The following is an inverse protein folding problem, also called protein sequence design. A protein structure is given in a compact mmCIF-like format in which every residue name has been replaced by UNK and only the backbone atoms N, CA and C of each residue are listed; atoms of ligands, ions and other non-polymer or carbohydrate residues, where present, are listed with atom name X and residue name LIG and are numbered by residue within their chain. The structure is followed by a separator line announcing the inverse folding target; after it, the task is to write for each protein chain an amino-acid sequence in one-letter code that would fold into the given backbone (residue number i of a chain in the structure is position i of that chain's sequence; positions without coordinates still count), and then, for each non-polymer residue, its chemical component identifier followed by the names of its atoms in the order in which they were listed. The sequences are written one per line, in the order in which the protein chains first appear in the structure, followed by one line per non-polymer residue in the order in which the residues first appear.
data_IF_976634439896
#
_entry.id   IF_976634439896
#
_cell.length_a   1.000
_cell.length_b   1.000
_cell.length_c   1.000
_cell.angle_alpha   90.00
_cell.angle_beta   90.00
_cell.angle_gamma   90.00
#
_symmetry.space_group_name_H-M   'P 1'
#
loop_
_entity.id
_entity.type
_entity.pdbx_description
1 polymer ?
#
# COMPACT_ATOMS: atom_id res chain seq x y z
N UNK A 1 -33.72 10.68 45.53
CA UNK A 1 -33.38 10.20 44.63
C UNK A 1 -33.60 9.97 43.65
N UNK A 2 -33.71 11.14 42.63
CA UNK A 2 -34.30 10.60 41.01
C UNK A 2 -33.91 11.65 40.60
N UNK A 3 -32.35 11.40 39.47
CA UNK A 3 -31.68 12.01 38.37
C UNK A 3 -32.71 11.65 37.11
N UNK A 4 -33.00 13.10 36.59
CA UNK A 4 -33.60 12.56 35.32
C UNK A 4 -32.62 13.29 34.18
N UNK A 5 -32.02 12.22 33.40
CA UNK A 5 -30.92 12.91 31.94
C UNK A 5 -31.89 14.32 31.26
N UNK A 6 -31.13 15.38 31.17
CA UNK A 6 -31.24 16.26 29.77
C UNK A 6 -31.14 15.36 28.55
N UNK A 7 -31.86 16.07 27.87
CA UNK A 7 -31.75 15.92 26.07
C UNK A 7 -30.97 16.93 25.92
N UNK A 8 -30.10 16.32 24.89
CA UNK A 8 -29.33 17.29 23.79
C UNK A 8 -29.69 16.77 22.72
N UNK A 9 -30.46 17.82 22.01
CA UNK A 9 -30.54 18.07 20.59
C UNK A 9 -30.19 19.27 20.02
N UNK A 10 -29.34 19.54 19.48
CA UNK A 10 -28.90 20.44 18.50
C UNK A 10 -28.24 20.46 16.95
N UNK A 11 -29.10 20.86 16.35
CA UNK A 11 -28.86 20.20 14.54
C UNK A 11 -28.10 20.92 14.14
N UNK A 12 -27.23 20.46 13.06
CA UNK A 12 -26.32 21.13 12.11
C UNK A 12 -26.63 20.65 10.33
N UNK A 13 -27.46 21.25 9.91
CA UNK A 13 -27.96 21.32 8.22
C UNK A 13 -26.84 22.18 7.65
N UNK A 14 -26.71 21.44 6.62
CA UNK A 14 -26.22 22.20 5.30
C UNK A 14 -25.07 23.36 5.17
N UNK A 15 -23.90 23.09 4.16
CA UNK A 15 -23.83 23.59 3.23
C UNK A 15 -22.82 23.56 2.28
N UNK A 16 -22.81 22.77 1.19
CA UNK A 16 -21.67 22.49 -0.02
C UNK A 16 -21.20 24.13 -0.99
N UNK A 17 -19.85 23.31 -0.55
CA UNK A 17 -18.99 25.05 -0.77
C UNK A 17 -18.07 24.66 -2.09
N UNK A 18 -18.24 25.07 -3.47
CA UNK A 18 -17.67 24.87 -4.45
C UNK A 18 -17.19 26.01 -4.51
N UNK A 19 -15.56 26.02 -4.36
CA UNK A 19 -15.00 27.07 -4.13
C UNK A 19 -14.21 26.57 -5.57
N UNK A 20 -14.40 27.88 -6.54
CA UNK A 20 -13.40 28.43 -7.32
C UNK A 20 -12.32 29.39 -6.95
N UNK A 21 -11.52 28.93 -7.70
CA UNK A 21 -10.09 29.77 -7.64
C UNK A 21 -9.68 30.45 -8.79
N UNK A 22 -9.95 31.58 -8.64
CA UNK A 22 -9.75 32.61 -10.26
C UNK A 22 -8.38 32.78 -9.63
N UNK A 23 -6.61 32.91 -9.92
CA UNK A 23 -5.90 33.77 -9.95
C UNK A 23 -4.41 33.74 -11.50
N UNK A 24 -5.26 34.15 -12.12
CA UNK A 24 -4.91 35.14 -12.74
C UNK A 24 -3.45 35.75 -13.52
N UNK A 25 -2.93 36.44 -14.59
CA UNK A 25 -2.40 36.11 -15.55
C UNK A 25 -1.00 36.49 -15.34
N UNK A 26 -0.07 35.81 -16.37
CA UNK A 26 1.40 36.33 -16.34
C UNK A 26 1.82 35.50 -17.72
N UNK A 27 1.75 36.38 -18.31
CA UNK A 27 2.35 36.18 -20.12
C UNK A 27 3.64 36.39 -19.62
N UNK A 28 4.86 35.54 -20.02
CA UNK A 28 6.27 35.92 -19.83
C UNK A 28 6.79 35.45 -21.19
N UNK A 29 6.30 36.03 -22.49
CA UNK A 29 7.14 35.92 -23.85
C UNK A 29 8.63 36.13 -23.44
N UNK A 30 9.30 34.69 -23.18
CA UNK A 30 10.74 35.00 -23.13
C UNK A 30 11.58 34.18 -23.92
N UNK A 31 11.61 34.46 -25.32
CA UNK A 31 13.01 33.81 -26.63
C UNK A 31 14.18 34.28 -25.88
N UNK A 32 15.12 33.01 -25.71
CA UNK A 32 16.38 33.22 -25.01
C UNK A 32 17.05 32.44 -25.05
N UNK A 33 18.22 32.04 -25.68
CA UNK A 33 19.16 30.89 -25.85
C UNK A 33 20.27 30.46 -24.36
N UNK A 34 20.00 29.55 -23.90
CA UNK A 34 21.41 29.16 -23.30
C UNK A 34 21.20 28.09 -23.07
N UNK A 35 22.03 26.50 -23.35
CA UNK A 35 22.33 25.35 -22.89
C UNK A 35 23.24 25.20 -21.94
N UNK A 36 23.08 25.13 -20.66
CA UNK A 36 24.09 24.19 -19.91
C UNK A 36 23.76 24.38 -17.84
N UNK A 37 23.55 23.83 -17.70
CA UNK A 37 23.93 23.87 -15.62
C UNK A 37 22.75 24.19 -14.76
N UNK A 38 22.15 23.27 -14.14
CA UNK A 38 21.82 22.90 -12.55
C UNK A 38 21.50 24.35 -11.61
N UNK A 39 20.38 23.76 -10.56
CA UNK A 39 19.76 23.15 -9.41
C UNK A 39 18.28 23.37 -9.36
N UNK A 40 17.37 22.46 -9.10
CA UNK A 40 16.74 22.00 -8.39
C UNK A 40 15.53 23.28 -8.19
N UNK A 41 14.38 23.33 -8.03
CA UNK A 41 13.10 22.99 -7.18
C UNK A 41 12.00 21.95 -7.33
N UNK A 42 12.39 21.06 -6.51
CA UNK A 42 11.21 20.35 -6.55
C UNK A 42 9.62 20.49 -6.52
N UNK A 43 9.58 20.04 -7.57
CA UNK A 43 7.92 19.76 -7.46
C UNK A 43 7.39 18.19 -7.71
N UNK A 44 7.35 17.63 -6.98
CA UNK A 44 7.18 16.10 -7.33
C UNK A 44 6.15 16.10 -7.60
N UNK A 45 5.42 15.98 -9.09
CA UNK A 45 4.63 15.46 -9.83
C UNK A 45 5.15 14.04 -10.62
N UNK A 46 5.44 13.00 -9.19
CA UNK A 46 5.95 11.58 -9.95
C UNK A 46 4.59 10.95 -9.44
N UNK A 47 3.89 10.53 -10.82
CA UNK A 47 3.18 9.41 -10.16
C UNK A 47 1.82 9.59 -9.70
N UNK A 48 0.86 9.69 -9.47
CA UNK A 48 -0.30 8.98 -9.75
C UNK A 48 -0.74 8.54 -10.50
N UNK A 49 0.16 8.03 -10.84
CA UNK A 49 -0.24 6.46 -11.64
C UNK A 49 -0.20 4.90 -11.13
N UNK A 50 -1.60 4.89 -10.52
CA UNK A 50 -1.89 3.63 -10.51
C UNK A 50 -1.34 2.46 -9.51
N UNK A 51 -1.23 3.34 -8.09
CA UNK A 51 -0.77 2.06 -6.99
C UNK A 51 -1.97 1.05 -6.73
N UNK A 52 -2.36 0.35 -8.15
CA UNK A 52 -3.16 -0.61 -8.12
C UNK A 52 -1.54 -1.81 -7.81
N UNK A 53 -2.29 -1.87 -6.92
CA UNK A 53 -1.34 -3.28 -6.24
C UNK A 53 -1.82 -4.31 -7.45
N UNK A 54 -0.19 -4.70 -7.49
CA UNK A 54 -0.33 -5.97 -8.70
C UNK A 54 -0.23 -6.88 -7.40
N UNK A 55 -1.56 -7.62 -7.08
CA UNK A 55 -1.71 -8.63 -6.42
C UNK A 55 -1.67 -9.75 -7.48
N UNK A 56 -0.23 -10.24 -8.07
CA UNK A 56 0.07 -11.27 -8.87
C UNK A 56 -0.76 -12.59 -8.28
N UNK A 57 -1.04 -12.59 -8.63
CA UNK A 57 -2.32 -14.10 -8.97
C UNK A 57 -1.43 -14.90 -8.24
N UNK A 58 -1.52 -15.98 -7.61
CA UNK A 58 -0.51 -17.26 -7.35
C UNK A 58 -0.95 -18.69 -6.98
N UNK A 59 -0.91 -19.34 -7.01
CA UNK A 59 -1.41 -20.86 -7.25
C UNK A 59 -0.47 -21.87 -6.79
N UNK A 60 -0.77 -23.26 -6.67
CA UNK A 60 0.16 -24.30 -6.25
C UNK A 60 1.31 -24.46 -7.13
N UNK A 61 1.67 -23.90 -8.01
CA UNK A 61 3.10 -24.01 -8.58
C UNK A 61 4.50 -22.90 -7.87
N UNK A 62 3.57 -21.81 -7.95
CA UNK A 62 4.29 -20.83 -6.73
C UNK A 62 4.33 -21.18 -5.20
N UNK A 63 3.70 -21.94 -5.12
CA UNK A 63 3.23 -22.36 -3.18
C UNK A 63 4.11 -23.92 -3.45
N UNK A 64 4.45 -24.15 -4.21
CA UNK A 64 5.11 -25.52 -4.26
C UNK A 64 6.91 -24.92 -4.27
N UNK A 65 7.50 -23.97 -5.06
CA UNK A 65 8.91 -23.68 -5.49
C UNK A 65 9.47 -22.99 -3.94
N UNK A 66 8.08 -22.51 -2.97
CA UNK A 66 8.76 -22.07 -1.73
C UNK A 66 9.41 -23.10 -1.06
N UNK A 67 10.91 -22.64 -0.30
CA UNK A 67 11.58 -23.78 0.22
C UNK A 67 11.80 -23.08 1.48
N UNK A 68 11.77 -23.98 2.78
CA UNK A 68 12.79 -23.63 4.20
C UNK A 68 14.15 -23.32 3.43
N UNK A 69 14.31 -21.87 4.65
CA UNK A 69 15.50 -21.65 4.32
C UNK A 69 15.95 -20.03 3.19
N UNK A 70 14.86 -20.02 2.52
CA UNK A 70 14.48 -18.64 1.67
C UNK A 70 13.99 -17.90 2.63
N UNK A 71 14.97 -16.42 2.05
CA UNK A 71 14.78 -15.29 2.66
C UNK A 71 13.66 -14.61 2.18
N UNK A 72 13.19 -13.72 2.82
CA UNK A 72 11.81 -12.75 2.27
C UNK A 72 11.79 -12.39 1.27
N UNK A 73 13.03 -12.31 0.49
CA UNK A 73 13.60 -11.27 -1.08
C UNK A 73 12.85 -12.42 -1.82
N UNK A 74 13.57 -13.88 -2.11
CA UNK A 74 13.34 -15.08 -2.53
C UNK A 74 12.21 -15.46 -2.38
N UNK A 75 11.05 -15.36 -1.50
CA UNK A 75 9.94 -15.54 -1.69
C UNK A 75 8.83 -14.80 -2.51
N UNK A 76 9.52 -13.28 -1.92
CA UNK A 76 8.50 -12.14 -2.85
C UNK A 76 9.21 -12.06 -4.17
N UNK A 77 9.79 -12.62 -4.68
CA UNK A 77 10.29 -12.80 -6.15
C UNK A 77 9.72 -14.31 -7.00
N UNK A 78 8.53 -14.91 -5.71
CA UNK A 78 7.72 -15.86 -6.30
C UNK A 78 6.23 -15.01 -6.17
N UNK A 79 6.43 -15.15 -5.03
CA UNK A 79 4.84 -14.62 -4.69
C UNK A 79 4.66 -13.02 -4.60
N UNK A 80 5.08 -12.16 -5.06
CA UNK A 80 5.24 -10.73 -4.90
C UNK A 80 4.78 -9.98 -3.63
N UNK A 81 4.58 -9.41 -3.39
CA UNK A 81 4.48 -8.56 -1.94
C UNK A 81 3.19 -8.99 -0.78
N UNK A 82 3.24 -9.67 -0.22
CA UNK A 82 2.58 -10.19 1.11
C UNK A 82 2.46 -9.16 2.03
N UNK A 83 1.68 -9.28 2.79
CA UNK A 83 0.77 -8.82 4.26
C UNK A 83 1.76 -9.22 5.01
N UNK A 84 2.71 -8.38 6.00
CA UNK A 84 2.98 -8.37 7.31
C UNK A 84 1.71 -8.52 8.01
N UNK A 85 1.53 -9.51 8.70
CA UNK A 85 0.48 -9.82 10.09
C UNK A 85 0.96 -9.77 11.36
N UNK A 86 2.13 -10.01 11.77
CA UNK A 86 3.16 -10.62 12.75
C UNK A 86 4.50 -10.29 12.42
N UNK A 87 5.00 -9.53 13.84
CA UNK A 87 6.44 -10.07 13.69
C UNK A 87 7.03 -9.36 15.32
N UNK A 88 8.07 -9.88 15.40
CA UNK A 88 8.84 -10.26 16.63
C UNK A 88 10.31 -10.09 16.16
N UNK A 89 11.00 -10.11 17.64
CA UNK A 89 12.78 -10.07 17.11
C UNK A 89 13.35 -11.41 16.65
N UNK A 90 12.61 -12.66 16.69
CA UNK A 90 13.06 -13.93 15.89
C UNK A 90 12.22 -14.20 14.57
N UNK A 91 10.93 -14.08 14.94
CA UNK A 91 10.08 -14.33 13.93
C UNK A 91 9.07 -13.46 12.58
N UNK A 92 8.79 -13.57 12.04
CA UNK A 92 7.79 -12.57 10.83
C UNK A 92 7.06 -13.84 10.06
N UNK A 93 5.43 -13.36 10.18
CA UNK A 93 4.82 -13.74 9.40
C UNK A 93 4.15 -12.82 8.38
N UNK A 94 4.07 -13.78 7.34
CA UNK A 94 3.50 -12.85 6.03
C UNK A 94 2.06 -13.54 5.66
N UNK A 95 1.36 -12.93 4.61
CA UNK A 95 0.39 -13.52 4.16
C UNK A 95 -0.33 -13.28 2.81
N UNK A 96 0.04 -14.15 1.90
CA UNK A 96 -0.86 -13.51 0.77
C UNK A 96 -2.29 -14.36 0.47
N UNK A 97 -3.29 -13.14 -0.28
CA UNK A 97 -4.28 -13.60 -0.53
C UNK A 97 -4.68 -12.86 -2.03
N UNK A 98 -4.96 -13.94 -2.92
CA UNK A 98 -5.76 -14.16 -3.70
C UNK A 98 -7.11 -13.35 -3.83
N UNK A 99 -7.91 -12.50 -4.55
CA UNK A 99 -9.38 -12.04 -5.26
C UNK A 99 -10.72 -12.92 -4.95
N UNK A 100 -9.84 -14.74 -5.15
CA UNK A 100 -10.79 -15.83 -4.86
C UNK A 100 -10.86 -16.01 -3.62
N UNK A 101 -9.88 -15.30 -2.41
CA UNK A 101 -10.27 -15.94 -0.67
C UNK A 101 -9.37 -16.96 -0.80
N UNK A 102 -8.59 -17.26 -1.67
CA UNK A 102 -7.12 -18.48 -1.18
C UNK A 102 -5.91 -17.72 -0.60
N UNK A 103 -5.17 -18.14 0.03
CA UNK A 103 -4.18 -18.08 0.97
C UNK A 103 -3.03 -18.64 1.24
N UNK A 104 -1.83 -18.42 1.58
CA UNK A 104 -0.72 -18.69 1.86
C UNK A 104 0.05 -18.02 3.04
N UNK A 105 0.29 -18.53 3.66
CA UNK A 105 0.46 -18.25 4.70
C UNK A 105 2.12 -18.31 5.06
N UNK A 106 3.13 -17.94 5.16
CA UNK A 106 4.50 -17.98 5.44
C UNK A 106 4.97 -17.70 7.29
N UNK A 107 5.58 -18.02 7.49
CA UNK A 107 6.41 -17.84 8.65
C UNK A 107 8.02 -18.20 8.14
N UNK A 108 8.96 -17.10 8.91
CA UNK A 108 10.10 -16.71 8.83
C UNK A 108 11.05 -16.58 10.40
N UNK A 109 11.56 -17.54 10.49
CA UNK A 109 12.56 -17.61 11.81
C UNK A 109 13.64 -16.87 11.55
N UNK A 110 14.46 -16.11 11.91
CA UNK A 110 15.99 -15.19 11.85
C UNK A 110 15.79 -14.97 10.38
N UNK A 111 15.06 -14.41 9.65
CA UNK A 111 14.76 -14.22 8.38
C UNK A 111 14.79 -15.20 7.33
N UNK A 112 14.79 -16.79 7.67
CA UNK A 112 14.61 -17.79 6.60
C UNK A 112 12.87 -18.32 7.13
N UNK A 113 12.52 -18.59 6.07
CA UNK A 113 11.43 -19.65 5.81
C UNK A 113 11.40 -20.58 6.90
N UNK A 114 11.02 -20.64 7.62
CA UNK A 114 10.92 -21.77 8.79
C UNK A 114 9.35 -23.07 8.11
N UNK A 115 8.59 -22.07 7.94
CA UNK A 115 7.41 -22.87 7.74
C UNK A 115 6.60 -22.21 6.65
N UNK A 116 5.31 -22.69 5.79
CA UNK A 116 4.11 -22.65 4.97
C UNK A 116 3.32 -23.28 5.14
N UNK A 117 2.26 -22.56 4.61
CA UNK A 117 0.99 -23.10 4.53
C UNK A 117 -0.28 -22.40 3.76
N UNK A 118 -1.32 -22.95 3.03
CA UNK A 118 -2.35 -22.91 2.34
C UNK A 118 -3.62 -23.06 2.46
N UNK A 119 -4.40 -22.24 1.88
CA UNK A 119 -5.81 -22.78 2.32
C UNK A 119 -6.91 -22.25 0.96
N UNK A 120 -7.46 -22.95 0.10
CA UNK A 120 -8.08 -22.74 -0.96
C UNK A 120 -7.45 -22.38 -2.34
N UNK A 121 -6.10 -22.85 -2.34
CA UNK A 121 -5.09 -22.69 -3.46
C UNK A 121 -5.61 -23.90 -4.23
N UNK A 122 -6.02 -23.61 -5.46
CA UNK A 122 -6.15 -24.08 -6.79
C UNK A 122 -5.14 -24.50 -7.65
#
# INVERSE_FOLDING_TARGET
MVNKNNPIQSNNTLVGSVMNVALSLGVMLGSGLAYGFVQTAFNSQQHEQSAQTELGRFGRAEYEQLKTGMSLTEVRSILYRGIEVSRSVTTAIFVWENPDGSKITVIFEHNKLKSKAQSRLK
#
